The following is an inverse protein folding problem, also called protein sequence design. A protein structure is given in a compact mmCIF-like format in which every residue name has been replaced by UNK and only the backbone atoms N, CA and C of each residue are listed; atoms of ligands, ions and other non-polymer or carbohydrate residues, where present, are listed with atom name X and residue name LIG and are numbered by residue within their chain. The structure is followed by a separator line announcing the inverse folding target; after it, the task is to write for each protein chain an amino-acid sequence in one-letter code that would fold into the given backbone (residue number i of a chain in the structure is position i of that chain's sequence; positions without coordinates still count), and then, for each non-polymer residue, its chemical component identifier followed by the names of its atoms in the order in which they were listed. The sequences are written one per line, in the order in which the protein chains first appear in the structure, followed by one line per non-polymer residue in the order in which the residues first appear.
data_IF_521436675939
#
_entry.id   IF_521436675939
#
_cell.length_a   1.000
_cell.length_b   1.000
_cell.length_c   1.000
_cell.angle_alpha   90.00
_cell.angle_beta   90.00
_cell.angle_gamma   90.00
#
_symmetry.space_group_name_H-M   'P 1'
#
loop_
_entity.id
_entity.type
_entity.pdbx_description
1 polymer ?
#
# COMPACT_ATOMS: atom_id res chain seq x y z
N UNK A 1 -11.80 13.27 94.16
CA UNK A 1 -11.36 14.75 93.93
C UNK A 1 -10.30 14.94 93.17
N UNK A 2 -9.50 15.52 92.01
CA UNK A 2 -10.91 16.40 91.63
C UNK A 2 -11.29 16.07 90.44
N UNK A 3 -11.42 16.53 88.78
CA UNK A 3 -11.41 17.90 88.46
C UNK A 3 -12.74 17.29 87.00
N UNK A 4 -13.44 18.65 86.86
CA UNK A 4 -14.02 18.12 85.31
C UNK A 4 -13.58 19.02 84.20
N UNK A 5 -13.80 18.62 82.75
CA UNK A 5 -13.83 19.74 81.93
C UNK A 5 -14.70 19.03 80.57
N UNK A 6 -15.99 19.71 80.42
CA UNK A 6 -16.62 19.00 79.31
C UNK A 6 -16.13 19.22 77.71
N UNK A 7 -16.69 18.94 77.04
CA UNK A 7 -16.42 19.64 75.80
C UNK A 7 -16.92 18.86 73.87
N UNK A 8 -18.33 19.56 73.79
CA UNK A 8 -18.92 19.55 72.24
C UNK A 8 -19.73 17.97 71.89
N UNK A 9 -20.58 17.86 71.44
CA UNK A 9 -21.01 16.92 70.53
C UNK A 9 -20.21 17.42 68.81
N UNK A 10 -20.41 16.61 68.03
CA UNK A 10 -19.93 15.98 66.80
C UNK A 10 -20.79 15.36 66.19
N UNK A 11 -21.06 15.44 65.67
CA UNK A 11 -21.98 14.42 64.13
C UNK A 11 -20.97 13.74 63.15
N UNK A 12 -21.40 12.52 63.51
CA UNK A 12 -20.99 11.28 62.80
C UNK A 12 -21.88 11.15 61.42
N UNK A 13 -22.01 11.44 60.76
CA UNK A 13 -23.21 10.68 59.71
C UNK A 13 -22.62 9.49 59.91
N UNK A 14 -23.75 8.30 59.20
CA UNK A 14 -23.77 6.74 58.85
C UNK A 14 -22.99 7.04 57.63
N UNK A 15 -21.88 6.11 57.62
CA UNK A 15 -20.99 5.78 56.21
C UNK A 15 -22.04 4.48 55.65
N UNK A 16 -22.18 4.65 54.11
CA UNK A 16 -23.28 3.88 53.44
C UNK A 16 -22.57 2.36 53.04
N UNK A 17 -21.63 2.23 53.65
CA UNK A 17 -20.83 0.80 53.25
C UNK A 17 -20.55 -0.32 54.19
N UNK A 18 -21.78 -0.87 54.27
CA UNK A 18 -21.86 -2.68 54.93
C UNK A 18 -23.01 -2.93 54.73
N UNK A 19 -23.07 -4.11 53.62
CA UNK A 19 -24.15 -5.18 53.75
C UNK A 19 -23.53 -5.88 52.33
N UNK A 20 -23.51 -7.51 52.48
CA UNK A 20 -23.11 -8.51 51.56
C UNK A 20 -24.41 -8.96 50.81
N UNK A 21 -23.80 -9.72 49.85
CA UNK A 21 -24.41 -10.57 49.32
C UNK A 21 -25.52 -10.96 47.60
N UNK A 22 -25.22 -11.60 47.08
CA UNK A 22 -25.78 -12.19 45.87
C UNK A 22 -26.35 -11.45 44.69
N UNK A 23 -25.46 -11.22 43.27
CA UNK A 23 -26.15 -11.90 42.24
C UNK A 23 -24.87 -11.63 41.68
N UNK A 24 -24.55 -12.73 40.99
CA UNK A 24 -23.84 -12.85 39.26
C UNK A 24 -24.52 -11.96 38.22
N UNK A 25 -24.27 -10.60 37.83
CA UNK A 25 -24.99 -10.27 36.51
C UNK A 25 -24.40 -10.68 35.15
N UNK A 26 -25.70 -12.30 35.56
CA UNK A 26 -25.81 -12.78 33.96
C UNK A 26 -26.63 -11.85 32.85
N UNK A 27 -25.85 -11.14 31.82
CA UNK A 27 -26.25 -10.27 31.24
C UNK A 27 -27.61 -10.32 30.36
N UNK A 28 -29.29 -10.54 30.79
CA UNK A 28 -29.80 -10.71 30.60
C UNK A 28 -30.42 -10.16 29.11
N UNK A 29 -30.08 -11.08 28.35
CA UNK A 29 -30.40 -11.74 26.67
C UNK A 29 -31.96 -10.64 26.18
N UNK A 30 -32.05 -10.01 25.37
CA UNK A 30 -33.04 -9.76 24.64
C UNK A 30 -33.82 -11.09 24.17
N UNK A 31 -35.03 -11.69 25.16
CA UNK A 31 -36.06 -12.47 24.46
C UNK A 31 -35.69 -12.41 22.89
N UNK A 32 -35.86 -13.36 22.08
CA UNK A 32 -35.71 -13.84 20.83
C UNK A 32 -34.39 -13.40 20.02
N UNK A 33 -33.33 -12.87 20.45
CA UNK A 33 -31.78 -12.93 20.09
C UNK A 33 -31.56 -14.39 19.18
N UNK A 34 -30.47 -14.84 18.55
CA UNK A 34 -29.95 -15.98 18.17
C UNK A 34 -28.75 -16.03 18.72
N UNK A 35 -29.01 -17.42 19.65
CA UNK A 35 -27.71 -17.84 20.71
C UNK A 35 -26.63 -18.66 19.58
N UNK A 36 -25.57 -18.11 19.62
CA UNK A 36 -24.61 -18.78 18.72
C UNK A 36 -24.46 -19.99 19.28
N UNK A 37 -23.70 -21.04 18.14
CA UNK A 37 -23.11 -22.48 19.00
C UNK A 37 -21.56 -22.55 19.86
N UNK A 38 -21.74 -23.33 20.94
CA UNK A 38 -20.80 -23.38 22.10
C UNK A 38 -19.60 -23.73 21.13
N UNK A 39 -18.10 -23.07 21.99
CA UNK A 39 -17.17 -23.73 21.35
C UNK A 39 -16.89 -25.28 21.07
N UNK A 40 -17.63 -26.18 21.75
CA UNK A 40 -17.64 -27.53 21.65
C UNK A 40 -18.70 -28.07 20.38
N UNK A 41 -19.59 -26.97 19.92
CA UNK A 41 -19.77 -27.32 18.98
C UNK A 41 -19.80 -26.39 17.79
N UNK A 42 -18.64 -25.46 17.56
CA UNK A 42 -18.02 -25.06 16.52
C UNK A 42 -16.71 -26.19 16.15
N UNK A 43 -16.16 -26.54 17.15
CA UNK A 43 -15.64 -27.67 17.02
C UNK A 43 -15.57 -28.30 15.93
N UNK A 44 -17.02 -29.14 16.24
CA UNK A 44 -17.39 -30.16 15.15
C UNK A 44 -17.73 -29.94 14.24
N UNK A 45 -18.29 -28.81 14.01
CA UNK A 45 -18.28 -27.78 12.71
C UNK A 45 -16.45 -27.51 11.77
N UNK A 46 -15.61 -27.67 12.16
CA UNK A 46 -14.52 -27.26 11.58
C UNK A 46 -14.13 -28.76 11.17
N UNK A 47 -14.26 -29.57 11.35
CA UNK A 47 -14.10 -30.72 10.95
C UNK A 47 -15.63 -31.98 9.95
N UNK A 48 -16.59 -30.75 9.46
CA UNK A 48 -17.10 -31.30 9.01
C UNK A 48 -18.14 -32.37 9.34
N UNK A 49 -18.31 -32.73 10.82
CA UNK A 49 -18.91 -33.61 11.04
C UNK A 49 -18.52 -35.28 10.74
N UNK A 50 -17.25 -34.90 10.34
CA UNK A 50 -16.17 -36.58 9.52
C UNK A 50 -16.47 -37.49 10.86
N UNK A 51 -15.86 -37.04 12.74
CA UNK A 51 -15.74 -37.91 13.63
C UNK A 51 -17.77 -38.20 14.16
N UNK A 52 -18.64 -37.48 13.88
CA UNK A 52 -20.13 -38.20 14.07
C UNK A 52 -20.69 -38.24 13.23
N UNK A 53 -20.40 -38.96 12.10
CA UNK A 53 -21.31 -39.95 11.08
C UNK A 53 -21.48 -39.29 10.10
N UNK A 54 -21.13 -37.76 9.62
CA UNK A 54 -21.16 -37.07 8.65
C UNK A 54 -22.54 -36.35 8.42
N UNK A 55 -22.87 -35.38 7.80
CA UNK A 55 -23.77 -34.44 7.61
C UNK A 55 -25.18 -34.93 7.87
N UNK A 56 -25.11 -36.19 6.95
CA UNK A 56 -26.80 -36.82 7.07
C UNK A 56 -27.17 -37.73 8.27
N UNK A 57 -25.90 -37.73 9.29
CA UNK A 57 -26.14 -38.00 10.78
C UNK A 57 -27.18 -37.14 11.29
N UNK A 58 -26.72 -35.91 11.41
CA UNK A 58 -27.07 -34.72 11.83
C UNK A 58 -28.58 -34.11 11.95
N UNK A 59 -29.31 -33.58 13.04
CA UNK A 59 -30.52 -32.65 13.18
C UNK A 59 -30.35 -31.46 12.07
N UNK A 60 -31.91 -31.64 11.39
CA UNK A 60 -31.88 -30.01 11.03
C UNK A 60 -31.41 -29.01 11.66
N UNK A 61 -31.65 -28.76 12.86
CA UNK A 61 -30.93 -28.02 13.40
C UNK A 61 -29.92 -27.47 13.70
N UNK A 62 -28.86 -28.38 13.94
CA UNK A 62 -27.52 -28.67 14.03
C UNK A 62 -26.72 -28.36 12.52
N UNK A 63 -27.15 -28.75 11.18
CA UNK A 63 -27.18 -28.44 10.22
C UNK A 63 -27.66 -26.75 9.78
N UNK A 64 -28.60 -26.54 10.25
CA UNK A 64 -28.46 -25.02 10.26
C UNK A 64 -27.33 -23.92 10.88
N UNK A 65 -27.62 -25.12 12.12
CA UNK A 65 -26.29 -23.69 13.12
C UNK A 65 -24.80 -23.87 12.07
N UNK A 66 -24.99 -25.09 11.82
CA UNK A 66 -23.19 -24.96 10.43
C UNK A 66 -23.56 -24.55 9.62
N UNK A 67 -24.24 -24.34 8.95
CA UNK A 67 -24.70 -23.42 7.70
C UNK A 67 -24.47 -21.77 8.00
N UNK A 68 -24.93 -21.67 9.67
CA UNK A 68 -25.14 -20.32 9.82
C UNK A 68 -23.35 -19.95 10.46
N UNK A 69 -22.06 -21.37 10.85
CA UNK A 69 -21.15 -21.38 11.21
C UNK A 69 -20.24 -21.35 10.24
N UNK A 70 -20.32 -21.66 8.90
CA UNK A 70 -19.27 -21.47 7.58
C UNK A 70 -19.76 -20.52 6.82
N UNK A 71 -20.85 -19.83 6.79
CA UNK A 71 -20.91 -18.56 6.53
C UNK A 71 -20.72 -17.15 7.13
N UNK A 72 -20.19 -17.54 8.78
CA UNK A 72 -19.77 -16.45 9.64
C UNK A 72 -17.82 -16.56 8.91
N UNK A 73 -17.59 -17.77 8.88
CA UNK A 73 -15.93 -18.47 8.12
C UNK A 73 -15.48 -17.60 7.43
N UNK A 74 -17.08 -17.59 6.35
CA UNK A 74 -16.55 -17.32 4.86
C UNK A 74 -16.57 -15.35 5.14
N UNK A 75 -17.58 -15.22 5.68
CA UNK A 75 -17.85 -13.49 5.66
C UNK A 75 -15.92 -13.35 6.30
N UNK A 76 -15.52 -13.92 7.79
CA UNK A 76 -14.39 -13.58 8.35
C UNK A 76 -13.10 -13.62 7.23
N UNK A 77 -12.91 -14.76 6.39
CA UNK A 77 -12.00 -14.85 5.51
C UNK A 77 -11.74 -13.66 4.40
N UNK A 78 -13.37 -12.97 3.56
CA UNK A 78 -13.37 -12.05 2.84
C UNK A 78 -12.88 -10.66 3.74
N UNK A 79 -13.06 -10.62 5.19
CA UNK A 79 -12.68 -9.67 5.62
C UNK A 79 -11.09 -9.72 5.87
N UNK A 80 -10.72 -10.70 6.04
CA UNK A 80 -8.98 -11.18 5.71
C UNK A 80 -8.37 -10.70 3.98
N UNK A 81 -9.70 -11.31 3.60
CA UNK A 81 -8.97 -10.55 2.17
C UNK A 81 -9.14 -9.14 1.37
N UNK A 82 -9.85 -8.82 2.09
CA UNK A 82 -9.79 -7.25 1.73
C UNK A 82 -9.28 -6.72 2.33
N UNK A 83 -8.71 -6.95 4.22
CA UNK A 83 -7.35 -6.28 4.39
C UNK A 83 -5.90 -6.34 3.49
N UNK A 84 -6.23 -7.39 3.04
CA UNK A 84 -4.93 -8.07 2.67
C UNK A 84 -4.65 -6.63 1.15
N UNK A 85 -5.68 -6.54 0.87
CA UNK A 85 -5.87 -5.88 -0.54
C UNK A 85 -5.62 -4.18 -0.29
N UNK A 86 -6.42 -4.04 0.75
CA UNK A 86 -5.99 -2.47 0.96
C UNK A 86 -4.49 -2.23 1.54
N UNK A 87 -3.96 -3.07 2.49
CA UNK A 87 -2.12 -2.88 2.38
C UNK A 87 -1.79 -2.98 1.44
N UNK A 88 -1.73 -4.21 0.15
CA UNK A 88 -0.96 -3.42 -0.96
C UNK A 88 -1.57 -2.51 -2.17
N UNK A 89 -2.66 -1.86 -1.43
CA UNK A 89 -3.03 -0.63 -2.46
C UNK A 89 -2.32 0.46 -1.79
N UNK A 90 -2.15 0.71 -0.56
CA UNK A 90 -1.09 1.90 0.32
C UNK A 90 0.17 1.23 -0.34
N UNK A 91 0.98 0.45 -0.19
CA UNK A 91 2.31 -0.17 -0.80
C UNK A 91 2.71 -0.08 -2.43
N UNK A 92 1.29 -0.12 -2.79
CA UNK A 92 1.30 0.23 -4.57
C UNK A 92 1.18 1.62 -4.94
N UNK A 93 0.81 2.71 -3.78
CA UNK A 93 0.59 3.97 -3.78
C UNK A 93 2.37 4.42 -3.88
N UNK A 94 2.69 4.00 -2.25
CA UNK A 94 4.26 4.37 -2.18
C UNK A 94 5.14 4.10 -3.69
N UNK A 95 4.80 3.00 -3.80
CA UNK A 95 5.77 2.19 -5.02
C UNK A 95 5.80 3.55 -6.41
N UNK A 96 4.28 3.92 -6.70
CA UNK A 96 4.13 5.25 -7.68
C UNK A 96 4.53 6.14 -7.28
N UNK A 97 4.95 6.60 -6.62
CA UNK A 97 5.24 8.07 -5.96
C UNK A 97 7.05 7.61 -6.13
N UNK A 98 7.51 6.34 -5.51
CA UNK A 98 9.16 6.13 -5.55
C UNK A 98 9.42 6.25 -7.20
N UNK A 99 8.50 5.46 -8.09
CA UNK A 99 8.93 5.38 -9.22
C UNK A 99 8.73 6.85 -10.43
N UNK A 100 7.91 7.67 -9.91
CA UNK A 100 8.16 8.82 -10.37
C UNK A 100 9.12 9.51 -10.40
N UNK A 101 9.63 9.36 -8.77
CA UNK A 101 10.65 10.33 -8.09
C UNK A 101 11.97 9.76 -8.87
N UNK A 102 12.45 8.09 -9.23
CA UNK A 102 13.70 7.75 -10.20
C UNK A 102 13.12 8.08 -11.65
N UNK A 103 12.24 8.52 -12.13
CA UNK A 103 11.74 8.73 -13.70
C UNK A 103 12.60 10.52 -13.21
N UNK A 104 12.38 11.52 -12.34
CA UNK A 104 12.60 12.64 -12.80
C UNK A 104 14.49 12.56 -12.13
N UNK A 105 14.85 11.59 -11.65
CA UNK A 105 16.27 11.19 -11.29
C UNK A 105 16.82 10.89 -12.69
N UNK A 106 16.53 9.61 -13.57
CA UNK A 106 16.84 9.63 -14.71
C UNK A 106 17.03 10.66 -15.76
N UNK A 107 15.87 11.47 -15.75
CA UNK A 107 15.82 12.79 -16.51
C UNK A 107 17.03 13.45 -16.18
N UNK A 108 17.19 13.80 -14.72
CA UNK A 108 18.19 14.52 -14.52
C UNK A 108 19.88 14.16 -14.96
N UNK A 109 20.00 12.94 -15.41
CA UNK A 109 21.34 12.35 -15.34
C UNK A 109 21.42 12.89 -17.06
N UNK A 110 20.38 12.40 -17.52
CA UNK A 110 20.33 12.93 -19.24
C UNK A 110 20.71 14.60 -19.25
N UNK A 111 20.11 15.38 -18.61
CA UNK A 111 20.24 16.68 -18.35
C UNK A 111 21.96 17.00 -18.07
N UNK A 112 22.70 16.08 -17.65
CA UNK A 112 24.01 16.23 -16.83
C UNK A 112 25.10 15.44 -18.00
N UNK A 113 24.36 14.38 -18.90
CA UNK A 113 24.37 13.80 -20.04
C UNK A 113 25.19 14.98 -20.79
N UNK A 114 24.02 15.55 -21.24
CA UNK A 114 24.38 16.75 -22.25
C UNK A 114 25.33 18.26 -21.92
N UNK A 115 25.06 18.39 -20.83
CA UNK A 115 26.03 19.28 -20.02
C UNK A 115 27.81 18.98 -20.27
N UNK A 116 28.04 17.35 -20.26
CA UNK A 116 29.50 17.09 -20.53
C UNK A 116 29.59 17.19 -21.77
N UNK A 117 28.51 16.87 -22.41
CA UNK A 117 28.61 16.57 -24.38
C UNK A 117 29.05 17.88 -24.65
N UNK A 118 28.48 19.09 -24.29
CA UNK A 118 28.35 20.48 -24.35
C UNK A 118 30.28 20.64 -23.74
N UNK A 119 30.50 20.46 -22.76
CA UNK A 119 32.00 20.94 -22.24
C UNK A 119 32.65 19.85 -22.64
N UNK A 120 32.93 18.53 -23.13
CA UNK A 120 33.75 18.09 -23.85
C UNK A 120 33.67 18.97 -25.05
N UNK A 121 32.83 19.21 -25.67
CA UNK A 121 32.84 19.79 -27.41
C UNK A 121 33.93 20.72 -27.32
N UNK A 122 33.60 21.89 -25.95
CA UNK A 122 34.48 22.99 -25.62
C UNK A 122 36.22 22.61 -25.71
N UNK A 123 36.29 21.81 -24.38
CA UNK A 123 37.35 21.18 -24.69
C UNK A 123 38.48 20.44 -25.20
N UNK A 124 37.56 19.82 -26.02
CA UNK A 124 38.26 19.44 -27.21
C UNK A 124 38.84 20.03 -28.73
N UNK A 125 37.60 21.03 -28.68
CA UNK A 125 38.16 22.68 -29.66
C UNK A 125 39.48 23.02 -29.48
N UNK A 126 39.39 22.90 -27.59
CA UNK A 126 41.03 23.69 -27.24
C UNK A 126 42.21 22.75 -27.02
N UNK A 127 41.95 21.54 -27.07
CA UNK A 127 42.96 20.67 -27.46
C UNK A 127 43.37 20.49 -28.64
N UNK A 128 42.73 20.69 -29.53
CA UNK A 128 42.87 20.88 -30.91
C UNK A 128 43.53 21.96 -31.27
N UNK A 129 43.22 23.12 -30.93
CA UNK A 129 44.00 24.48 -31.35
C UNK A 129 45.45 24.25 -30.64
N UNK A 130 45.20 23.90 -29.11
CA UNK A 130 46.58 23.97 -28.36
C UNK A 130 48.14 23.14 -28.94
N UNK A 131 47.24 22.59 -30.07
CA UNK A 131 48.40 21.90 -31.34
C UNK A 131 49.26 22.85 -32.21
N UNK A 132 50.27 23.53 -31.67
CA UNK A 132 50.99 23.85 -32.77
C UNK A 132 51.57 23.65 -34.18
N UNK A 133 51.71 24.98 -35.17
CA UNK A 133 51.87 24.89 -36.24
C UNK A 133 52.32 23.16 -36.99
N UNK A 134 52.94 22.70 -36.72
CA UNK A 134 53.62 21.39 -36.99
C UNK A 134 52.82 19.89 -36.12
N UNK A 135 52.05 20.44 -35.26
CA UNK A 135 51.12 18.74 -35.24
C UNK A 135 50.23 18.63 -35.76
N UNK A 136 50.29 16.96 -35.72
CA UNK A 136 48.32 16.45 -36.65
C UNK A 136 47.38 17.05 -35.78
N UNK A 137 46.66 17.62 -36.67
CA UNK A 137 45.44 18.14 -35.99
C UNK A 137 44.30 17.02 -35.90
N UNK A 138 44.26 17.06 -34.03
CA UNK A 138 43.27 16.10 -34.07
C UNK A 138 41.91 16.92 -33.90
N UNK A 139 41.01 16.08 -34.48
CA UNK A 139 40.17 15.76 -34.48
C UNK A 139 39.25 14.75 -33.89
N UNK A 140 37.87 14.93 -32.66
CA UNK A 140 37.58 14.28 -31.93
C UNK A 140 36.16 13.48 -33.03
N UNK A 141 36.22 12.23 -32.67
CA UNK A 141 35.05 11.64 -33.22
C UNK A 141 34.02 11.50 -32.48
N UNK A 142 32.80 12.21 -33.13
CA UNK A 142 31.42 12.22 -32.55
C UNK A 142 30.64 11.07 -33.52
N UNK A 143 30.25 9.67 -32.52
CA UNK A 143 30.05 9.01 -33.37
C UNK A 143 28.15 9.00 -33.29
N UNK A 144 27.62 9.72 -32.53
CA UNK A 144 26.39 9.75 -31.97
C UNK A 144 26.39 10.99 -31.24
N UNK A 145 25.23 11.45 -31.45
CA UNK A 145 24.81 12.92 -31.02
C UNK A 145 23.98 12.37 -29.47
N UNK A 146 24.21 13.38 -28.13
CA UNK A 146 23.90 12.49 -26.55
C UNK A 146 22.73 13.24 -26.87
N UNK A 147 21.73 12.78 -26.66
CA UNK A 147 20.16 13.08 -26.40
C UNK A 147 19.84 13.62 -25.19
N UNK A 148 19.46 14.50 -24.97
CA UNK A 148 18.62 15.08 -23.78
C UNK A 148 17.64 14.33 -23.13
N UNK A 149 16.64 14.35 -22.28
CA UNK A 149 15.74 14.02 -21.48
C UNK A 149 14.92 13.20 -22.44
N UNK A 150 14.22 12.16 -22.92
CA UNK A 150 13.52 11.92 -24.35
C UNK A 150 12.22 11.88 -23.50
N UNK A 151 11.74 13.37 -24.33
CA UNK A 151 10.74 13.93 -23.83
C UNK A 151 9.42 13.76 -24.62
N UNK A 152 9.44 12.84 -24.04
CA UNK A 152 8.12 11.44 -24.12
C UNK A 152 6.86 12.65 -22.99
N UNK A 153 6.36 13.15 -23.75
CA UNK A 153 5.28 14.73 -23.22
C UNK A 153 3.83 13.55 -22.67
N UNK A 154 4.25 12.63 -22.10
CA UNK A 154 3.17 11.96 -21.44
C UNK A 154 3.06 12.26 -20.27
N UNK A 155 2.19 13.22 -19.67
CA UNK A 155 1.88 14.42 -18.50
C UNK A 155 0.66 13.70 -18.10
N UNK A 156 0.19 12.43 -19.10
CA UNK A 156 -0.66 11.76 -17.97
C UNK A 156 -0.82 11.40 -16.46
N UNK A 157 0.72 10.63 -17.27
CA UNK A 157 1.25 9.87 -15.41
C UNK A 157 1.98 10.93 -14.37
N UNK A 158 2.15 12.14 -14.79
CA UNK A 158 2.61 13.24 -13.76
C UNK A 158 1.09 13.57 -12.82
N UNK A 159 -0.19 13.97 -13.79
CA UNK A 159 -1.40 14.90 -13.40
C UNK A 159 -2.28 13.41 -12.83
N UNK A 160 -1.90 12.03 -13.60
CA UNK A 160 -2.77 10.94 -12.65
C UNK A 160 -1.85 10.92 -11.28
N UNK A 161 -0.41 10.45 -11.35
CA UNK A 161 0.56 10.34 -9.69
C UNK A 161 -0.01 11.42 -8.93
N UNK A 162 -0.12 12.98 -9.52
CA UNK A 162 -0.23 13.97 -7.90
C UNK A 162 -1.92 14.24 -8.13
N UNK A 163 -2.66 13.67 -9.20
CA UNK A 163 -4.24 13.67 -8.43
C UNK A 163 -4.52 12.17 -7.65
N UNK A 164 -3.80 11.03 -8.15
CA UNK A 164 -3.56 10.40 -6.56
C UNK A 164 -2.97 10.73 -5.47
N UNK A 165 -2.33 11.45 -5.29
CA UNK A 165 -1.46 11.81 -4.07
C UNK A 165 -2.32 13.13 -3.32
N UNK A 166 -3.41 13.89 -4.31
CA UNK A 166 -3.79 15.02 -3.47
C UNK A 166 -5.47 14.07 -3.02
N UNK A 167 -5.87 13.25 -3.93
CA UNK A 167 -6.95 12.53 -3.80
C UNK A 167 -7.11 12.07 -2.45
N UNK A 168 -5.81 11.38 -2.58
CA UNK A 168 -5.61 10.42 -0.75
C UNK A 168 -5.10 11.64 0.66
N UNK A 169 -4.30 12.79 0.10
CA UNK A 169 -4.81 14.07 0.79
C UNK A 169 -5.57 14.51 1.42
N UNK A 170 -6.88 14.62 0.37
CA UNK A 170 -7.98 14.63 0.85
C UNK A 170 -9.45 13.65 1.03
N UNK A 171 -8.62 12.53 1.17
CA UNK A 171 -9.87 11.47 2.11
C UNK A 171 -10.61 11.36 0.61
N UNK A 172 -10.43 11.92 -0.43
CA UNK A 172 -10.84 11.90 -2.19
C UNK A 172 -10.90 10.52 -2.62
N UNK A 173 -10.23 9.64 -2.04
CA UNK A 173 -10.19 7.64 -2.63
C UNK A 173 -11.58 7.68 -3.45
N UNK A 174 -11.27 6.57 -3.95
CA UNK A 174 -12.48 6.08 -3.99
C UNK A 174 -12.90 5.00 -2.77
N UNK A 175 -13.56 5.32 -1.84
CA UNK A 175 -13.46 4.15 -0.77
C UNK A 175 -14.75 3.55 -1.08
N UNK A 176 -14.95 2.19 -1.06
CA UNK A 176 -15.63 0.99 -0.85
C UNK A 176 -16.69 1.84 0.43
N UNK A 177 -18.07 1.13 -0.33
CA UNK A 177 -19.65 2.04 0.63
C UNK A 177 -20.03 1.17 2.05
N UNK A 178 -18.49 1.78 2.89
CA UNK A 178 -18.43 1.12 4.49
C UNK A 178 -19.24 2.20 5.35
N UNK A 179 -19.61 3.29 4.63
CA UNK A 179 -20.24 4.18 5.58
C UNK A 179 -22.04 3.77 5.81
N UNK A 180 -21.82 2.95 7.31
CA UNK A 180 -23.16 3.00 7.86
C UNK A 180 -23.95 1.65 6.53
N UNK A 181 -23.61 0.66 6.35
CA UNK A 181 -24.15 -0.80 6.24
C UNK A 181 -24.38 -1.18 7.28
N UNK A 182 -26.00 -0.69 7.59
CA UNK A 182 -26.60 -1.31 9.06
C UNK A 182 -27.19 -2.76 8.82
N UNK A 183 -26.81 -4.11 9.20
CA UNK A 183 -27.29 -5.29 9.31
C UNK A 183 -28.59 -5.31 10.08
N UNK A 184 -29.16 -6.38 10.00
CA UNK A 184 -29.98 -6.67 11.13
C UNK A 184 -29.22 -7.75 12.40
N UNK A 185 -30.08 -7.59 13.64
CA UNK A 185 -29.79 -8.52 14.50
C UNK A 185 -30.29 -9.66 14.30
N UNK A 186 -29.73 -10.87 13.87
CA UNK A 186 -30.54 -12.40 13.95
C UNK A 186 -31.49 -12.96 14.67
N UNK A 187 -33.00 -13.05 14.36
CA UNK A 187 -33.30 -14.06 15.38
C UNK A 187 -32.79 -15.53 15.06
N UNK A 188 -33.10 -16.11 14.23
CA UNK A 188 -32.54 -17.34 13.66
C UNK A 188 -31.32 -18.09 13.28
N UNK A 189 -30.54 -19.55 12.80
CA UNK A 189 -29.94 -19.55 12.39
C UNK A 189 -29.50 -19.38 10.93
N UNK A 190 -30.92 -19.56 10.08
CA UNK A 190 -31.61 -19.45 8.51
C UNK A 190 -31.05 -18.10 8.60
N UNK A 191 -31.86 -16.98 9.25
CA UNK A 191 -31.86 -15.72 9.22
C UNK A 191 -30.51 -14.93 9.33
N UNK A 192 -29.23 -15.69 10.54
CA UNK A 192 -28.22 -15.54 10.36
C UNK A 192 -26.94 -15.88 8.92
N UNK A 193 -27.57 -17.14 8.60
CA UNK A 193 -26.79 -17.40 7.34
C UNK A 193 -27.53 -16.00 6.25
N UNK A 194 -28.80 -15.57 5.48
CA UNK A 194 -28.59 -14.34 5.26
C UNK A 194 -28.54 -13.17 5.56
N UNK A 195 -27.85 -12.47 6.77
CA UNK A 195 -27.68 -11.72 6.98
C UNK A 195 -25.57 -11.89 6.73
N UNK A 196 -24.97 -12.96 6.50
CA UNK A 196 -24.05 -13.17 6.46
C UNK A 196 -23.52 -13.36 4.81
N UNK A 197 -24.24 -13.91 4.25
CA UNK A 197 -24.42 -13.71 3.03
C UNK A 197 -24.19 -12.28 2.35
N UNK A 198 -25.43 -11.41 3.10
CA UNK A 198 -25.34 -10.18 2.57
C UNK A 198 -23.95 -8.99 2.67
N UNK A 199 -23.53 -9.59 4.08
CA UNK A 199 -22.23 -9.22 4.43
C UNK A 199 -21.12 -9.57 3.32
N UNK A 200 -21.26 -10.40 3.09
CA UNK A 200 -20.21 -11.47 2.17
C UNK A 200 -20.30 -10.64 0.45
N UNK A 201 -21.71 -10.54 -0.34
CA UNK A 201 -21.52 -9.88 -1.37
C UNK A 201 -21.12 -8.17 -1.17
N UNK A 202 -21.70 -7.75 0.08
CA UNK A 202 -20.87 -6.02 0.02
C UNK A 202 -19.48 -6.16 0.36
N UNK A 203 -19.35 -7.33 0.83
CA UNK A 203 -17.78 -7.33 0.97
C UNK A 203 -16.45 -7.56 -0.09
N UNK A 204 -17.40 -8.39 -1.18
CA UNK A 204 -16.87 -8.58 -2.48
C UNK A 204 -17.00 -7.55 -3.10
N UNK A 205 -18.10 -6.76 -3.26
CA UNK A 205 -18.74 -5.42 -3.92
C UNK A 205 -17.42 -4.25 -3.65
N UNK A 206 -16.92 -4.65 -1.92
CA UNK A 206 -15.76 -3.68 -1.57
C UNK A 206 -14.27 -4.09 -2.29
N UNK A 207 -14.08 -5.17 -2.10
CA UNK A 207 -12.71 -6.20 -2.95
C UNK A 207 -12.87 -6.04 -4.04
N UNK A 208 -13.68 -6.06 -4.91
CA UNK A 208 -13.47 -5.75 -6.52
C UNK A 208 -13.51 -4.58 -7.06
N UNK A 209 -13.78 -3.37 -5.77
CA UNK A 209 -13.18 -1.85 -6.40
C UNK A 209 -12.06 -1.55 -6.03
N UNK A 210 -11.57 -2.36 -4.90
CA UNK A 210 -10.29 -2.38 -4.25
C UNK A 210 -8.80 -3.34 -5.37
N UNK A 211 -9.50 -4.50 -5.78
CA UNK A 211 -8.85 -4.72 -7.27
C UNK A 211 -8.54 -3.84 -8.31
N UNK A 212 -9.94 -3.37 -8.41
CA UNK A 212 -10.02 -2.43 -9.90
C UNK A 212 -9.04 -1.03 -9.72
N UNK A 213 -8.69 -0.47 -8.13
CA UNK A 213 -8.03 0.31 -8.28
C UNK A 213 -6.00 -0.01 -8.31
N UNK A 214 -5.98 -1.22 -7.78
CA UNK A 214 -5.08 -2.11 -7.88
C UNK A 214 -4.26 -2.30 -9.31
N UNK A 215 -5.37 -2.59 -10.34
CA UNK A 215 -5.08 -3.16 -11.88
C UNK A 215 -4.99 -1.66 -12.28
N UNK A 216 -5.80 -0.16 -11.76
CA UNK A 216 -5.37 0.68 -12.55
C UNK A 216 -3.85 0.87 -12.41
N UNK A 217 -3.33 0.79 -10.86
CA UNK A 217 -1.95 1.34 -10.46
C UNK A 217 -0.97 0.16 -11.07
N UNK A 218 -1.45 -0.74 -10.74
CA UNK A 218 -0.43 -1.75 -11.63
C UNK A 218 0.11 -1.49 -13.30
N UNK A 219 -1.24 -1.24 -14.15
CA UNK A 219 -0.81 -0.50 -15.85
C UNK A 219 -0.03 0.79 -15.73
N UNK A 220 -0.58 1.65 -14.40
CA UNK A 220 0.66 2.82 -14.34
C UNK A 220 2.27 2.62 -13.93
N UNK A 221 2.07 1.62 -12.91
CA UNK A 221 3.61 1.08 -12.57
C UNK A 221 4.09 0.48 -14.28
N UNK A 222 3.10 -0.47 -14.49
CA UNK A 222 4.08 -0.76 -15.91
C UNK A 222 4.62 0.06 -16.74
N UNK A 223 3.40 1.11 -17.49
CA UNK A 223 4.16 1.81 -18.59
C UNK A 223 5.29 3.47 -17.95
N UNK A 224 5.56 3.41 -16.61
CA UNK A 224 6.27 4.44 -16.10
C UNK A 224 7.95 3.49 -16.50
N UNK A 225 7.64 2.32 -15.82
CA UNK A 225 8.84 1.12 -16.06
C UNK A 225 9.01 1.14 -17.44
N UNK A 226 8.39 0.78 -18.01
CA UNK A 226 8.61 0.68 -19.36
C UNK A 226 9.13 1.86 -20.49
N UNK A 227 8.85 3.11 -19.82
CA UNK A 227 9.68 4.84 -19.82
C UNK A 227 10.92 4.85 -19.38
N UNK A 228 11.34 4.43 -18.45
CA UNK A 228 12.53 4.60 -17.43
C UNK A 228 13.10 3.39 -18.43
N UNK A 229 12.96 2.24 -18.74
CA UNK A 229 14.06 1.31 -19.40
C UNK A 229 14.33 2.19 -20.61
N UNK A 230 13.55 3.09 -21.55
CA UNK A 230 13.93 3.03 -22.42
C UNK A 230 14.62 4.13 -22.79
N UNK A 231 14.66 5.04 -21.33
CA UNK A 231 15.15 6.08 -21.30
C UNK A 231 16.76 5.52 -20.98
N UNK A 232 16.29 4.36 -19.69
CA UNK A 232 18.36 4.30 -19.62
C UNK A 232 18.99 3.65 -20.82
N UNK A 233 18.46 2.56 -21.83
CA UNK A 233 18.96 2.24 -22.86
C UNK A 233 19.72 3.50 -23.48
N UNK A 234 18.91 4.85 -23.59
CA UNK A 234 19.37 5.79 -24.49
C UNK A 234 20.41 6.54 -23.61
N UNK A 235 20.45 6.64 -22.18
CA UNK A 235 21.26 7.14 -21.44
C UNK A 235 22.82 6.15 -21.60
N UNK A 236 22.50 5.05 -21.67
CA UNK A 236 23.76 4.20 -21.88
C UNK A 236 24.57 4.55 -22.87
N UNK A 237 23.77 4.32 -24.03
CA UNK A 237 24.79 4.82 -25.41
C UNK A 237 25.07 5.85 -25.37
N UNK A 238 24.76 6.60 -24.80
CA UNK A 238 24.88 8.34 -24.61
C UNK A 238 26.55 8.38 -23.40
N UNK A 239 26.55 7.71 -22.34
CA UNK A 239 27.04 7.32 -21.49
C UNK A 239 28.46 6.65 -22.01
N UNK A 240 28.34 5.94 -22.45
CA UNK A 240 29.13 4.64 -23.22
C UNK A 240 30.37 6.15 -24.76
N UNK A 241 29.26 6.66 -25.47
CA UNK A 241 30.00 7.87 -26.18
C UNK A 241 30.54 9.18 -25.47
N UNK A 242 29.99 9.39 -24.60
CA UNK A 242 31.24 10.64 -23.61
C UNK A 242 32.07 9.80 -22.91
N UNK A 243 32.27 8.62 -22.45
CA UNK A 243 33.52 7.74 -22.01
C UNK A 243 34.57 7.65 -23.02
N UNK A 244 34.42 7.51 -24.24
CA UNK A 244 35.06 7.08 -25.11
C UNK A 244 35.68 8.55 -25.62
N UNK A 245 34.85 9.27 -25.65
CA UNK A 245 35.30 11.18 -26.20
C UNK A 245 36.31 11.41 -25.14
N UNK A 246 36.32 11.31 -23.53
CA UNK A 246 36.83 11.11 -22.09
C UNK A 246 38.15 10.60 -22.54
N UNK A 247 38.23 9.52 -22.57
CA UNK A 247 39.17 8.89 -23.59
C UNK A 247 40.15 9.23 -24.21
N UNK A 248 39.63 9.70 -25.36
CA UNK A 248 40.31 10.52 -26.15
C UNK A 248 40.56 11.54 -25.48
N UNK A 249 40.13 12.45 -25.37
CA UNK A 249 40.21 14.14 -25.14
C UNK A 249 41.90 14.21 -24.00
N UNK A 250 41.78 13.06 -23.08
CA UNK A 250 42.42 12.34 -22.18
C UNK A 250 43.54 11.83 -22.91
N UNK A 251 43.59 11.04 -24.15
CA UNK A 251 45.22 11.09 -24.52
C UNK A 251 45.71 11.67 -25.44
N UNK A 252 44.91 13.19 -26.07
CA UNK A 252 45.42 14.23 -26.68
C UNK A 252 46.11 14.63 -25.46
N UNK A 253 45.31 15.27 -24.49
CA UNK A 253 46.41 16.04 -23.77
C UNK A 253 47.44 15.42 -22.77
N UNK A 254 47.64 14.15 -22.15
CA UNK A 254 48.89 13.28 -22.35
C UNK A 254 50.52 13.94 -23.38
N UNK A 255 49.51 13.33 -24.29
CA UNK A 255 50.71 13.54 -25.94
C UNK A 255 51.27 14.94 -26.55
N UNK A 256 50.42 15.92 -25.54
CA UNK A 256 50.64 17.56 -25.63
C UNK A 256 51.25 17.60 -24.14
N UNK A 257 51.62 16.85 -23.10
CA UNK A 257 52.34 17.33 -22.04
C UNK A 257 53.59 16.25 -22.03
N UNK A 258 53.82 15.64 -22.97
CA UNK A 258 54.80 14.07 -22.83
C UNK A 258 55.72 14.74 -24.46
N UNK A 259 56.09 16.53 -24.84
CA UNK A 259 56.84 17.22 -25.39
C UNK A 259 57.45 18.52 -25.10
#
# INVERSE_FOLDING_TARGET
MPVSRGGKAASSKADPFDSDSDSDLVPKKKPGAYTAPSGAAKARYKDDFRDSGGLEQQSVQELENYAAYKAEETTDALGGCLRIAENIREDAANTLVTLNKQGQQISRTHEKAVEIDQDLSKGESLLGSLGGFFSKPWKPKKTRQIKGPAHVSDDSFKKKASHIEQREKLGLSPSGKSANRSYAEPTTAMEKVQVEKQKQDDALDDLSGVLGQLKGMACDMGSELDRQNKALDDLQGDVDELNSRVKGANQRARKLIEK
#
